data_IF_255607491887
#
_entry.id   IF_255607491887
#
_cell.length_a   1.000
_cell.length_b   1.000
_cell.length_c   1.000
_cell.angle_alpha   90.00
_cell.angle_beta   90.00
_cell.angle_gamma   90.00
#
_symmetry.space_group_name_H-M   'P 1'
#
loop_
_entity.id
_entity.type
_entity.pdbx_description
1 polymer ?
#
# COMPACT_ATOMS: atom_id res chain seq x y z
N UNK A 1 -12.52 -12.83 16.16
CA UNK A 1 -11.95 -11.49 16.69
C UNK A 1 -11.87 -10.64 15.47
N UNK A 2 -10.73 -10.68 14.76
CA UNK A 2 -9.98 -9.46 13.57
C UNK A 2 -11.35 -10.04 12.82
N UNK A 3 -12.02 -10.41 12.36
CA UNK A 3 -13.12 -10.23 10.92
C UNK A 3 -14.33 -9.34 11.69
N UNK A 4 -14.47 -9.93 12.69
CA UNK A 4 -15.41 -8.72 13.65
C UNK A 4 -15.16 -7.23 13.92
N UNK A 5 -14.20 -7.23 14.24
CA UNK A 5 -13.49 -5.89 14.55
C UNK A 5 -13.34 -4.93 12.70
N UNK A 6 -13.09 -5.92 11.60
CA UNK A 6 -13.00 -5.47 10.66
C UNK A 6 -14.89 -4.95 10.22
N UNK A 7 -15.32 -5.61 10.49
CA UNK A 7 -16.62 -5.67 9.91
C UNK A 7 -17.84 -4.43 10.46
N UNK A 8 -17.18 -4.41 12.00
CA UNK A 8 -17.35 -3.35 12.99
C UNK A 8 -16.93 -1.53 12.69
N UNK A 9 -15.93 -1.62 11.84
CA UNK A 9 -14.90 -0.56 11.53
C UNK A 9 -15.72 -0.32 10.29
N UNK A 10 -15.97 -1.32 9.87
CA UNK A 10 -16.53 -1.19 8.19
C UNK A 10 -18.10 -0.61 8.47
N UNK A 11 -18.56 -0.87 9.03
CA UNK A 11 -20.10 -0.37 9.38
C UNK A 11 -20.32 1.10 10.15
N UNK A 12 -19.52 1.32 11.12
CA UNK A 12 -18.57 2.53 11.55
C UNK A 12 -18.67 3.65 10.69
N UNK A 13 -17.55 3.33 10.04
CA UNK A 13 -17.45 4.12 8.54
C UNK A 13 -18.46 4.65 7.53
N UNK A 14 -19.55 3.32 7.54
CA UNK A 14 -20.93 3.33 6.39
C UNK A 14 -21.57 4.10 7.17
N UNK A 15 -22.06 4.21 8.73
CA UNK A 15 -22.78 4.89 9.51
C UNK A 15 -22.60 6.46 9.01
N UNK A 16 -21.21 6.62 9.65
CA UNK A 16 -20.80 8.35 9.38
C UNK A 16 -20.90 8.70 7.93
N UNK A 17 -20.79 8.29 7.11
CA UNK A 17 -20.68 8.25 5.19
C UNK A 17 -22.04 9.01 5.09
N UNK A 18 -22.90 8.06 5.28
CA UNK A 18 -24.22 7.98 4.47
C UNK A 18 -24.70 8.05 5.36
N UNK A 19 -25.31 7.53 6.71
CA UNK A 19 -26.32 7.42 7.62
C UNK A 19 -26.57 8.74 8.63
N UNK A 20 -25.02 9.15 8.92
CA UNK A 20 -25.43 10.12 9.77
C UNK A 20 -25.59 11.79 9.48
N UNK A 21 -25.14 11.88 7.79
CA UNK A 21 -24.98 13.51 7.63
C UNK A 21 -26.57 13.52 6.77
N UNK A 22 -27.46 12.24 6.57
CA UNK A 22 -28.98 12.19 6.14
C UNK A 22 -29.91 12.09 7.67
N UNK A 23 -29.36 11.97 8.93
CA UNK A 23 -29.82 11.79 10.39
C UNK A 23 -29.90 13.41 10.81
N UNK A 24 -28.22 14.21 10.48
CA UNK A 24 -28.99 15.57 10.63
C UNK A 24 -29.47 16.68 10.23
N UNK A 25 -29.57 16.41 8.52
CA UNK A 25 -30.19 17.14 7.78
C UNK A 25 -31.83 16.99 8.18
N UNK A 26 -32.16 15.92 7.94
CA UNK A 26 -33.56 15.20 8.04
C UNK A 26 -34.21 15.26 9.19
N UNK A 27 -33.65 15.36 10.69
CA UNK A 27 -34.06 15.80 11.67
C UNK A 27 -33.70 17.39 12.46
N UNK A 28 -33.10 18.75 11.80
CA UNK A 28 -32.55 19.32 12.14
C UNK A 28 -33.63 20.69 11.21
N UNK A 29 -33.14 20.58 9.66
CA UNK A 29 -33.44 21.63 8.63
C UNK A 29 -34.81 21.28 8.35
N UNK A 30 -34.78 19.86 7.65
CA UNK A 30 -35.68 19.37 6.94
C UNK A 30 -37.08 19.21 7.88
N UNK A 31 -38.48 19.76 7.22
CA UNK A 31 -39.02 20.23 6.46
C UNK A 31 -39.16 21.67 6.75
N UNK A 32 -38.10 22.17 7.88
CA UNK A 32 -38.34 23.54 8.16
C UNK A 32 -38.12 24.71 7.48
N UNK A 33 -36.93 24.18 6.01
CA UNK A 33 -36.80 25.59 5.23
C UNK A 33 -37.94 25.72 4.22
N UNK A 34 -38.43 26.96 4.17
CA UNK A 34 -39.35 27.73 3.53
C UNK A 34 -38.46 27.97 1.75
N UNK A 35 -38.89 27.47 1.16
CA UNK A 35 -38.20 27.45 -0.26
C UNK A 35 -38.23 28.76 -1.29
N UNK A 36 -39.71 29.32 -0.31
CA UNK A 36 -40.05 30.92 -1.44
C UNK A 36 -38.88 31.42 -1.31
N UNK A 37 -38.39 31.86 0.25
CA UNK A 37 -37.26 32.61 0.28
C UNK A 37 -35.79 32.65 0.13
N UNK A 38 -35.65 30.63 -0.45
CA UNK A 38 -34.22 30.11 -0.41
C UNK A 38 -33.45 30.94 -1.70
N UNK A 39 -32.46 31.19 -1.32
CA UNK A 39 -31.55 31.78 -2.57
C UNK A 39 -31.24 30.61 -3.82
N UNK A 40 -32.03 30.96 -5.04
CA UNK A 40 -31.87 30.10 -5.87
C UNK A 40 -30.47 29.91 -6.45
N UNK A 41 -29.83 31.18 -6.80
CA UNK A 41 -28.54 31.15 -7.21
C UNK A 41 -27.51 30.13 -6.21
N UNK A 42 -27.36 30.46 -5.01
CA UNK A 42 -26.91 29.55 -3.57
C UNK A 42 -27.18 28.04 -3.79
N UNK A 43 -28.15 27.51 -4.24
CA UNK A 43 -28.66 26.44 -4.54
C UNK A 43 -28.08 25.89 -5.50
N UNK A 44 -27.93 26.40 -6.49
CA UNK A 44 -27.65 26.14 -7.53
C UNK A 44 -25.61 26.29 -7.83
N UNK A 45 -25.09 27.26 -6.64
CA UNK A 45 -23.77 27.02 -6.03
C UNK A 45 -23.49 25.52 -5.33
N UNK A 46 -23.95 25.38 -4.78
CA UNK A 46 -23.89 23.52 -3.88
C UNK A 46 -24.21 22.87 -4.57
N UNK A 47 -25.21 22.78 -5.83
CA UNK A 47 -25.79 21.39 -6.85
C UNK A 47 -24.19 21.10 -7.21
N UNK A 48 -23.93 22.47 -8.25
CA UNK A 48 -22.75 22.21 -8.83
C UNK A 48 -21.57 22.01 -8.04
N UNK A 49 -21.41 22.13 -6.60
CA UNK A 49 -20.05 21.65 -5.76
C UNK A 49 -20.65 20.31 -5.62
N UNK A 50 -21.45 19.29 -5.09
CA UNK A 50 -22.20 18.80 -4.73
C UNK A 50 -21.61 17.70 -5.84
N UNK A 51 -21.71 17.96 -7.13
CA UNK A 51 -22.07 17.36 -8.51
C UNK A 51 -20.26 16.96 -8.83
N UNK A 52 -19.33 18.19 -8.73
CA UNK A 52 -17.89 18.35 -8.50
C UNK A 52 -17.46 17.76 -7.41
N UNK A 53 -17.60 17.44 -6.33
CA UNK A 53 -17.16 16.64 -5.17
C UNK A 53 -17.23 14.77 -5.67
N UNK A 54 -18.44 15.08 -6.41
CA UNK A 54 -18.94 12.65 -6.68
C UNK A 54 -17.84 12.54 -8.15
N UNK A 55 -18.00 13.80 -8.87
CA UNK A 55 -17.02 13.46 -9.72
C UNK A 55 -15.35 13.06 -8.98
N UNK A 56 -15.10 13.73 -8.43
CA UNK A 56 -13.45 13.93 -8.13
C UNK A 56 -13.90 12.54 -7.31
N UNK A 57 -14.50 11.65 -6.21
CA UNK A 57 -14.77 10.59 -5.33
C UNK A 57 -14.52 9.36 -6.52
N UNK A 58 -15.53 9.68 -7.60
CA UNK A 58 -15.65 8.81 -8.98
C UNK A 58 -14.21 8.59 -9.42
N UNK A 59 -13.53 9.28 -9.82
CA UNK A 59 -12.80 9.64 -10.50
C UNK A 59 -11.18 8.93 -9.65
N UNK A 60 -11.02 9.63 -8.54
CA UNK A 60 -10.20 8.47 -7.31
C UNK A 60 -10.36 7.46 -6.93
N UNK A 61 -11.55 7.04 -6.65
CA UNK A 61 -11.66 5.68 -6.66
C UNK A 61 -11.82 4.64 -8.17
N UNK A 62 -11.82 5.05 -9.35
CA UNK A 62 -11.54 4.48 -10.31
C UNK A 62 -10.49 4.17 -10.66
N UNK A 63 -9.62 5.33 -10.40
CA UNK A 63 -7.80 5.44 -10.63
C UNK A 63 -7.21 4.42 -9.89
N UNK A 64 -7.60 4.24 -8.63
CA UNK A 64 -7.11 3.33 -7.36
C UNK A 64 -7.67 1.89 -7.97
N UNK A 65 -9.03 1.88 -8.05
CA UNK A 65 -9.46 0.35 -8.24
C UNK A 65 -8.70 -0.58 -9.63
N UNK A 66 -8.36 0.35 -10.95
CA UNK A 66 -7.98 0.28 -12.27
C UNK A 66 -6.23 -0.11 -11.74
N UNK A 67 -5.86 0.77 -11.01
CA UNK A 67 -4.05 0.79 -10.54
C UNK A 67 -3.90 -0.52 -9.61
N UNK A 68 -4.80 -1.18 -8.69
CA UNK A 68 -4.90 -2.43 -8.14
C UNK A 68 -4.97 -3.58 -8.75
N UNK A 69 -6.21 -3.75 -9.65
CA UNK A 69 -7.11 -4.73 -9.96
C UNK A 69 -6.66 -5.05 -10.94
N UNK A 70 -6.32 -4.50 -12.11
CA UNK A 70 -6.20 -4.22 -13.71
C UNK A 70 -4.83 -4.03 -14.15
N UNK A 71 -4.45 -2.63 -13.52
CA UNK A 71 -2.50 -2.72 -13.82
C UNK A 71 -1.93 -3.43 -13.47
N UNK A 72 -1.90 -4.18 -12.12
CA UNK A 72 -1.15 -5.03 -11.41
C UNK A 72 -1.21 -6.59 -12.10
N UNK A 73 -2.50 -6.45 -12.83
CA UNK A 73 -2.34 -8.34 -13.76
C UNK A 73 -2.10 -7.71 -14.86
N UNK A 74 -1.74 -6.58 -15.50
CA UNK A 74 -1.11 -6.17 -16.54
C UNK A 74 0.38 -6.13 -15.89
N UNK A 75 0.81 -5.56 -15.02
CA UNK A 75 1.94 -5.61 -15.23
C UNK A 75 2.99 -7.29 -14.45
N UNK A 76 2.06 -8.26 -14.07
CA UNK A 76 2.21 -9.64 -13.96
C UNK A 76 2.69 -10.32 -15.29
N UNK A 77 2.01 -10.05 -16.36
CA UNK A 77 1.87 -10.68 -17.13
C UNK A 77 3.13 -10.06 -18.32
N UNK A 78 3.49 -8.68 -18.01
CA UNK A 78 4.65 -8.07 -18.37
C UNK A 78 5.87 -9.00 -17.96
N UNK A 79 5.86 -8.79 -16.68
CA UNK A 79 6.91 -9.54 -15.70
C UNK A 79 7.16 -10.86 -15.99
N UNK A 80 6.63 -11.66 -16.88
CA UNK A 80 6.49 -13.03 -17.02
C UNK A 80 7.19 -13.53 -18.25
N UNK A 81 7.19 -12.08 -19.52
CA UNK A 81 7.30 -12.17 -21.26
C UNK A 81 8.70 -11.39 -20.77
N UNK A 82 9.16 -10.99 -20.08
CA UNK A 82 10.39 -9.53 -19.82
C UNK A 82 11.49 -9.81 -18.94
N UNK A 83 10.98 -10.70 -17.86
CA UNK A 83 11.70 -10.83 -16.42
C UNK A 83 12.89 -12.12 -16.37
N UNK A 84 13.89 -11.68 -15.64
CA UNK A 84 14.89 -12.62 -15.77
C UNK A 84 14.26 -13.42 -14.96
N UNK A 85 14.50 -14.89 -15.69
CA UNK A 85 14.10 -16.43 -15.29
C UNK A 85 14.95 -16.60 -13.94
N UNK A 86 15.00 -16.87 -12.43
CA UNK A 86 15.25 -18.02 -11.10
C UNK A 86 14.56 -18.61 -10.70
N UNK A 87 15.91 -19.70 -10.36
CA UNK A 87 15.08 -20.89 -10.10
C UNK A 87 15.39 -20.80 -8.89
N UNK A 88 13.69 -20.77 -8.06
CA UNK A 88 13.61 -20.43 -6.36
C UNK A 88 13.54 -22.31 -5.62
N UNK A 89 14.06 -22.38 -4.63
CA UNK A 89 13.68 -23.59 -3.96
C UNK A 89 12.89 -23.32 -2.45
N UNK A 90 11.80 -23.83 -2.23
CA UNK A 90 10.86 -23.57 -1.64
C UNK A 90 11.33 -23.88 0.32
N UNK A 91 11.47 -23.17 0.39
CA UNK A 91 12.20 -23.97 2.25
C UNK A 91 10.82 -24.17 3.33
N UNK A 92 9.55 -23.47 3.25
CA UNK A 92 8.37 -23.42 3.68
C UNK A 92 7.15 -22.80 2.81
N UNK A 93 6.57 -23.66 2.90
CA UNK A 93 5.02 -23.28 2.68
C UNK A 93 3.60 -23.24 3.74
N UNK A 94 3.34 -22.20 4.15
CA UNK A 94 2.30 -22.04 5.50
C UNK A 94 0.89 -22.39 4.67
N UNK A 95 0.20 -22.94 4.70
CA UNK A 95 -1.29 -22.48 4.28
C UNK A 95 -1.95 -21.21 5.30
N UNK A 96 -1.63 -20.21 4.86
CA UNK A 96 -2.00 -18.98 5.69
C UNK A 96 -3.53 -18.91 5.88
N UNK A 97 -4.77 -18.63 7.13
CA UNK A 97 -5.95 -18.43 6.78
C UNK A 97 -6.83 -17.98 5.71
N UNK A 98 -7.75 -18.02 5.53
CA UNK A 98 -8.46 -18.16 4.03
C UNK A 98 -7.76 -17.71 3.40
N UNK A 99 -7.57 -18.44 2.61
CA UNK A 99 -6.88 -18.85 1.15
C UNK A 99 -5.71 -17.90 0.72
N UNK A 100 -4.96 -17.35 1.27
CA UNK A 100 -3.74 -17.20 1.33
C UNK A 100 -2.05 -18.11 1.99
N UNK A 101 -1.20 -18.50 0.41
CA UNK A 101 -0.41 -19.23 0.93
C UNK A 101 1.25 -18.10 1.37
N UNK A 102 1.58 -18.70 2.16
CA UNK A 102 3.01 -18.00 2.46
C UNK A 102 4.03 -18.76 2.48
N UNK A 103 4.92 -18.77 1.28
CA UNK A 103 5.74 -19.15 0.62
C UNK A 103 7.36 -18.87 1.19
N UNK A 104 7.86 -19.03 2.13
CA UNK A 104 9.31 -18.45 2.16
C UNK A 104 10.73 -19.28 1.04
N UNK A 105 10.84 -18.59 0.02
CA UNK A 105 11.79 -18.95 -1.29
C UNK A 105 13.33 -18.39 -0.66
N UNK A 106 14.12 -19.47 -1.50
CA UNK A 106 15.63 -19.33 -1.42
C UNK A 106 16.02 -19.40 -2.65
N UNK A 107 16.92 -18.43 -3.59
CA UNK A 107 17.14 -18.24 -5.28
C UNK A 107 17.94 -17.55 -5.25
N UNK A 108 18.66 -17.10 -6.13
CA UNK A 108 20.21 -16.37 -6.09
C UNK A 108 19.07 -15.35 -6.90
N UNK A 109 19.97 -13.76 -6.72
CA UNK A 109 19.67 -12.60 -7.21
C UNK A 109 19.65 -12.27 -8.27
N UNK A 110 19.78 -11.15 -8.46
CA UNK A 110 20.05 -10.38 -10.31
C UNK A 110 21.85 -10.85 -10.17
N UNK A 111 22.55 -10.33 -9.14
CA UNK A 111 23.81 -10.19 -9.09
C UNK A 111 24.95 -11.84 -8.25
N UNK A 112 23.51 -13.01 -8.32
CA UNK A 112 24.12 -14.18 -8.09
C UNK A 112 24.26 -14.02 -6.31
N UNK A 113 24.10 -13.38 -5.74
CA UNK A 113 23.68 -13.96 -4.16
C UNK A 113 22.45 -14.34 -3.96
N UNK A 114 22.85 -15.43 -2.76
CA UNK A 114 21.97 -16.52 -2.15
C UNK A 114 21.10 -15.38 -1.19
N UNK A 115 19.74 -15.22 -1.70
CA UNK A 115 18.81 -14.21 -0.68
C UNK A 115 17.62 -15.21 -0.55
N UNK A 116 17.08 -14.85 0.48
CA UNK A 116 15.56 -15.54 1.08
C UNK A 116 14.31 -14.30 1.09
N UNK A 117 13.39 -14.98 0.53
CA UNK A 117 12.03 -13.54 -0.19
C UNK A 117 10.73 -14.48 0.51
N UNK A 118 9.97 -14.05 1.26
CA UNK A 118 8.64 -14.22 1.79
C UNK A 118 7.43 -13.49 1.03
N UNK A 119 7.07 -14.75 0.38
CA UNK A 119 6.40 -14.14 -0.75
C UNK A 119 4.66 -14.64 -0.25
N UNK A 120 4.08 -13.68 -0.49
CA UNK A 120 2.26 -13.58 -0.25
C UNK A 120 1.48 -14.75 -1.36
N UNK A 121 1.51 -15.89 -1.26
CA UNK A 121 0.19 -16.35 -2.59
C UNK A 121 -1.29 -16.40 -2.36
N UNK A 122 -2.00 -15.53 -3.83
CA UNK A 122 -3.22 -15.83 -3.51
C UNK A 122 -3.80 -16.81 -3.83
N UNK A 123 -5.19 -17.84 -3.04
CA UNK A 123 -5.19 -18.79 -4.52
C UNK A 123 -5.90 -18.49 -5.41
N UNK A 124 -6.34 -17.81 -5.97
CA UNK A 124 -6.22 -16.73 -7.91
C UNK A 124 -5.78 -17.09 -8.59
N UNK A 125 -4.10 -17.01 -7.81
CA UNK A 125 -2.66 -17.40 -8.47
C UNK A 125 -1.97 -18.92 -8.70
N UNK A 126 -2.34 -19.50 -8.12
CA UNK A 126 -2.27 -20.67 -7.91
C UNK A 126 -3.00 -21.64 -8.83
N UNK A 127 -3.28 -21.97 -9.60
CA UNK A 127 -4.35 -23.34 -10.21
C UNK A 127 -4.49 -24.50 -9.69
N UNK A 128 -2.79 -24.81 -9.09
CA UNK A 128 -2.92 -26.50 -9.57
C UNK A 128 -2.11 -26.89 -7.96
N UNK A 129 -1.92 -26.00 -6.83
CA UNK A 129 -1.13 -26.38 -5.76
C UNK A 129 -0.04 -25.42 -5.17
N UNK A 130 -0.21 -25.42 -4.03
CA UNK A 130 0.67 -24.86 -2.75
C UNK A 130 1.86 -25.73 -3.15
N UNK A 131 3.03 -25.03 -3.42
CA UNK A 131 4.05 -26.43 -3.65
C UNK A 131 4.61 -26.59 -2.51
N UNK A 132 5.15 -27.67 -2.79
CA UNK A 132 5.54 -28.44 -1.59
C UNK A 132 7.55 -27.91 -0.66
N UNK A 133 7.57 -28.17 0.29
CA UNK A 133 8.44 -27.77 1.08
C UNK A 133 9.83 -28.59 0.19
N UNK A 134 10.38 -27.65 -0.53
CA UNK A 134 11.41 -28.36 -1.27
C UNK A 134 11.54 -28.75 -2.30
N UNK A 135 10.25 -28.44 -3.19
CA UNK A 135 10.37 -27.96 -4.63
C UNK A 135 10.76 -26.99 -4.84
N UNK A 136 11.43 -26.73 -6.47
CA UNK A 136 11.74 -25.67 -7.72
C UNK A 136 10.94 -25.60 -7.94
N UNK A 137 10.45 -23.88 -7.54
CA UNK A 137 9.64 -22.92 -8.85
C UNK A 137 10.40 -22.40 -9.15
N UNK A 138 10.10 -21.83 -10.76
CA UNK A 138 10.66 -20.69 -11.36
C UNK A 138 10.09 -19.19 -11.20
N UNK A 139 10.96 -18.24 -10.70
CA UNK A 139 10.43 -16.91 -10.43
C UNK A 139 10.58 -16.26 -11.73
N UNK A 140 10.26 -14.96 -12.28
CA UNK A 140 10.37 -13.88 -13.20
C UNK A 140 10.68 -12.40 -12.05
N UNK A 141 11.64 -11.70 -12.16
CA UNK A 141 12.41 -10.83 -11.41
C UNK A 141 12.18 -9.42 -12.89
N UNK A 142 11.22 -8.47 -12.09
CA UNK A 142 11.67 -7.43 -12.91
C UNK A 142 12.56 -6.44 -12.64
N UNK A 143 14.37 -6.70 -13.86
CA UNK A 143 14.91 -5.95 -13.41
C UNK A 143 15.35 -4.71 -13.23
N UNK A 144 14.05 -3.33 -13.51
CA UNK A 144 14.06 -2.06 -13.43
C UNK A 144 13.60 -1.96 -12.58
N UNK A 145 13.18 -2.68 -11.52
CA UNK A 145 11.88 -2.25 -11.02
C UNK A 145 10.66 -1.26 -10.67
N UNK A 146 10.12 -1.22 -12.15
CA UNK A 146 9.72 -0.27 -12.48
C UNK A 146 7.56 -0.34 -12.21
N UNK A 147 7.57 -1.75 -12.42
CA UNK A 147 6.26 -2.09 -11.74
C UNK A 147 5.89 -3.07 -10.99
N UNK A 148 5.23 -2.39 -10.22
CA UNK A 148 4.75 -3.73 -8.87
C UNK A 148 3.60 -4.30 -9.53
N UNK A 149 3.50 -5.55 -9.21
CA UNK A 149 4.22 -6.64 -8.44
C UNK A 149 5.83 -6.95 -8.69
N UNK A 150 7.01 -6.58 -8.15
CA UNK A 150 8.02 -6.78 -9.15
C UNK A 150 8.86 -8.23 -8.97
N UNK A 151 8.09 -9.16 -8.77
CA UNK A 151 8.21 -10.71 -8.83
C UNK A 151 6.98 -11.37 -8.98
N UNK A 152 6.74 -12.55 -10.28
CA UNK A 152 6.09 -13.26 -10.02
C UNK A 152 6.52 -14.66 -10.60
N UNK A 153 5.80 -15.94 -10.45
CA UNK A 153 5.30 -17.03 -10.29
C UNK A 153 5.56 -17.53 -11.59
N UNK A 154 6.33 -18.13 -12.02
CA UNK A 154 6.36 -18.24 -13.91
C UNK A 154 4.69 -18.87 -14.13
N UNK A 155 4.50 -19.68 -13.18
CA UNK A 155 2.85 -20.47 -12.79
C UNK A 155 2.09 -19.23 -12.61
N UNK A 156 2.32 -18.88 -11.86
CA UNK A 156 0.87 -17.57 -11.53
C UNK A 156 0.01 -17.45 -12.95
N UNK A 157 -1.40 -17.43 -12.09
CA UNK A 157 -2.15 -17.10 -13.57
C UNK A 157 -3.03 -15.48 -12.43
N UNK A 158 -2.37 -14.35 -12.81
CA UNK A 158 -2.81 -13.38 -12.78
C UNK A 158 -4.62 -12.97 -13.42
N UNK A 159 -5.45 -13.16 -12.80
CA UNK A 159 -6.31 -12.90 -12.95
C UNK A 159 -7.39 -11.39 -13.23
N UNK A 160 -7.07 -10.34 -13.56
CA UNK A 160 -8.00 -8.93 -13.20
C UNK A 160 -9.63 -9.58 -12.74
N UNK A 161 -9.47 -8.68 -11.85
CA UNK A 161 -10.70 -8.93 -10.90
C UNK A 161 -11.46 -8.02 -11.89
N UNK A 162 -12.41 -7.95 -13.13
CA UNK A 162 -12.87 -6.99 -13.80
C UNK A 162 -14.01 -6.71 -13.00
N UNK A 163 -15.02 -7.70 -12.25
CA UNK A 163 -16.26 -7.54 -10.99
C UNK A 163 -16.01 -6.32 -10.65
N UNK A 164 -15.05 -6.05 -9.44
CA UNK A 164 -15.14 -5.10 -8.98
C UNK A 164 -14.87 -3.61 -9.88
N UNK A 165 -15.22 -3.73 -10.99
CA UNK A 165 -15.20 -2.70 -12.18
C UNK A 165 -16.11 -2.27 -12.49
N UNK A 166 -16.76 -3.72 -12.13
CA UNK A 166 -18.54 -3.84 -12.75
C UNK A 166 -19.36 -3.37 -11.66
N UNK A 167 -19.20 -3.76 -10.43
CA UNK A 167 -19.68 -3.24 -9.37
C UNK A 167 -19.54 -1.83 -9.44
N UNK A 168 -18.52 -1.35 -9.22
CA UNK A 168 -18.03 0.57 -9.74
C UNK A 168 -19.20 1.18 -10.75
N UNK A 169 -19.18 0.49 -11.64
CA UNK A 169 -19.84 1.19 -12.90
C UNK A 169 -21.14 1.38 -12.51
N UNK A 170 -21.85 0.34 -11.36
CA UNK A 170 -22.98 0.87 -10.35
C UNK A 170 -23.05 1.74 -9.56
N UNK A 171 -22.16 2.43 -8.94
CA UNK A 171 -21.89 3.46 -8.18
C UNK A 171 -22.83 5.11 -8.71
N UNK A 172 -22.19 5.26 -10.27
CA UNK A 172 -22.98 6.44 -10.70
C UNK A 172 -24.02 6.50 -10.98
N UNK A 173 -24.53 5.52 -11.29
CA UNK A 173 -26.05 5.07 -11.68
C UNK A 173 -27.08 5.18 -10.28
N UNK A 174 -26.27 4.41 -8.73
CA UNK A 174 -27.30 4.79 -7.38
C UNK A 174 -26.69 6.07 -7.11
N UNK A 175 -25.80 7.07 -7.00
CA UNK A 175 -25.61 8.97 -7.22
C UNK A 175 -26.83 9.45 -7.93
N UNK A 176 -26.89 8.94 -9.06
CA UNK A 176 -27.70 9.54 -10.30
C UNK A 176 -29.30 9.41 -9.43
N UNK A 177 -29.54 8.09 -9.53
CA UNK A 177 -30.86 7.76 -8.57
C UNK A 177 -30.94 8.67 -6.83
N UNK A 178 -29.72 8.77 -6.36
CA UNK A 178 -30.19 8.92 -5.12
C UNK A 178 -30.42 11.19 -5.49
N UNK A 179 -29.89 10.82 -6.41
CA UNK A 179 -29.75 12.89 -6.92
C UNK A 179 -32.08 12.87 -7.45
N UNK A 180 -32.05 12.07 -8.10
CA UNK A 180 -33.62 11.62 -8.65
C UNK A 180 -34.19 11.70 -7.48
N UNK A 181 -33.99 10.75 -6.61
CA UNK A 181 -35.37 10.20 -5.66
C UNK A 181 -34.92 11.77 -4.75
N UNK A 182 -33.92 12.57 -3.91
CA UNK A 182 -33.99 13.73 -3.42
C UNK A 182 -34.80 15.00 -4.02
N UNK A 183 -35.27 14.84 -5.48
CA UNK A 183 -35.42 15.86 -5.79
C UNK A 183 -36.69 15.62 -6.42
N UNK A 184 -37.16 14.47 -6.51
CA UNK A 184 -38.93 14.16 -5.83
C UNK A 184 -39.51 14.74 -5.07
N UNK A 185 -38.91 14.33 -3.97
CA UNK A 185 -39.07 14.26 -2.78
C UNK A 185 -39.22 15.87 -2.25
N UNK A 186 -38.14 16.38 -2.46
CA UNK A 186 -37.90 17.71 -1.75
C UNK A 186 -37.94 18.99 -2.69
N UNK A 187 -38.17 18.89 -4.21
CA UNK A 187 -38.48 20.04 -4.94
C UNK A 187 -39.98 20.80 -4.76
N UNK A 188 -40.83 20.19 -4.46
CA UNK A 188 -41.80 20.97 -4.38
C UNK A 188 -42.48 21.63 -4.98
N UNK A 189 -41.49 21.59 -6.38
CA UNK A 189 -42.02 22.36 -7.78
C UNK A 189 -41.25 24.06 -7.49
N UNK A 190 -40.14 24.09 -6.72
CA UNK A 190 -39.45 24.67 -6.73
C UNK A 190 -37.64 24.78 -7.04
N UNK A 191 -37.65 23.86 -8.00
CA UNK A 191 -35.97 22.97 -8.27
C UNK A 191 -35.37 22.65 -6.97
N UNK A 192 -34.09 23.16 -7.54
CA UNK A 192 -32.57 22.92 -6.66
C UNK A 192 -33.03 23.41 -5.13
N UNK A 193 -34.18 24.51 -5.03
CA UNK A 193 -33.74 25.37 -4.02
C UNK A 193 -33.52 25.01 -2.47
N UNK A 194 -34.02 23.42 -2.27
CA UNK A 194 -33.72 23.05 -0.85
C UNK A 194 -32.20 22.33 -0.60
N UNK A 195 -31.72 22.54 -1.91
CA UNK A 195 -30.29 21.85 -1.28
C UNK A 195 -29.20 23.19 -0.80
N UNK A 196 -28.49 22.99 -0.02
CA UNK A 196 -27.46 23.58 1.62
C UNK A 196 -26.24 22.92 1.18
N UNK A 197 -25.84 23.55 2.27
CA UNK A 197 -24.37 22.81 2.59
C UNK A 197 -24.37 21.72 3.47
N UNK A 198 -25.63 21.79 3.97
CA UNK A 198 -25.72 20.62 5.78
C UNK A 198 -26.44 19.43 4.53
N UNK A 199 -26.92 19.61 3.32
CA UNK A 199 -27.12 18.86 2.61
C UNK A 199 -26.65 17.33 2.39
N UNK A 200 -26.78 16.00 2.55
CA UNK A 200 -26.75 14.90 2.41
C UNK A 200 -25.89 14.55 0.89
N UNK A 201 -26.76 14.65 -0.02
CA UNK A 201 -25.45 14.81 -1.07
C UNK A 201 -24.69 15.63 -1.15
N UNK A 202 -24.31 16.94 -0.62
CA UNK A 202 -23.13 17.80 -0.17
C UNK A 202 -21.82 17.03 0.91
N UNK A 203 -22.57 16.67 1.55
CA UNK A 203 -21.99 16.19 2.50
C UNK A 203 -21.15 15.07 2.78
N UNK A 204 -21.84 13.72 2.26
CA UNK A 204 -21.57 12.28 2.09
C UNK A 204 -20.38 12.52 1.39
N UNK A 205 -20.15 13.39 -0.20
CA UNK A 205 -18.57 12.90 -0.88
C UNK A 205 -17.64 14.00 -0.05
N UNK A 206 -18.34 14.73 0.90
CA UNK A 206 -17.23 15.45 1.30
C UNK A 206 -16.68 14.73 2.59
N UNK A 207 -17.45 14.16 3.29
CA UNK A 207 -16.83 13.18 4.10
C UNK A 207 -16.15 12.18 4.02
N UNK A 208 -16.56 11.51 2.44
CA UNK A 208 -15.60 10.25 2.38
C UNK A 208 -14.18 11.12 1.76
N UNK A 209 -14.31 12.02 1.17
CA UNK A 209 -12.62 12.80 0.64
C UNK A 209 -11.70 13.05 2.26
N UNK A 210 -12.84 13.59 3.03
CA UNK A 210 -12.05 13.54 4.48
C UNK A 210 -10.97 12.95 4.70
N UNK A 211 -12.23 11.65 4.98
CA UNK A 211 -11.56 10.53 6.06
C UNK A 211 -11.07 9.68 4.91
N UNK A 212 -10.75 9.68 3.29
CA UNK A 212 -10.01 9.35 2.59
C UNK A 212 -8.38 9.94 2.50
N UNK A 213 -8.42 11.10 3.03
CA UNK A 213 -7.13 11.77 3.00
C UNK A 213 -6.82 11.77 4.48
N UNK A 214 -7.58 11.57 5.55
CA UNK A 214 -7.16 11.01 6.83
C UNK A 214 -6.46 9.91 6.63
N UNK A 215 -6.82 9.00 6.02
CA UNK A 215 -6.49 7.69 6.25
C UNK A 215 -5.08 7.42 5.37
N UNK A 216 -5.45 8.33 4.00
CA UNK A 216 -3.84 8.25 3.49
C UNK A 216 -2.58 9.52 4.17
N UNK A 217 -3.17 10.23 4.71
CA UNK A 217 -2.17 10.81 5.52
C UNK A 217 -1.44 10.17 6.58
N UNK A 218 -2.28 9.58 7.76
CA UNK A 218 -2.03 8.55 8.41
C UNK A 218 -1.17 7.82 7.79
N UNK A 219 -1.35 6.91 6.92
CA UNK A 219 -0.43 5.74 5.76
C UNK A 219 -0.03 6.16 5.89
N UNK A 220 0.39 7.62 5.00
CA UNK A 220 1.81 8.72 4.31
C UNK A 220 2.48 8.95 5.77
N UNK A 221 2.26 9.15 7.27
CA UNK A 221 2.88 9.69 7.82
C UNK A 221 3.56 8.37 8.67
N UNK A 222 2.77 7.36 9.00
CA UNK A 222 3.38 6.50 9.78
C UNK A 222 3.92 5.36 8.73
N UNK A 223 3.55 5.55 7.39
CA UNK A 223 4.41 4.10 6.94
C UNK A 223 5.30 4.75 5.51
N UNK A 224 5.71 5.97 5.33
CA UNK A 224 6.50 6.42 4.30
C UNK A 224 7.59 7.09 5.31
N UNK A 225 7.71 6.48 6.96
CA UNK A 225 8.76 7.05 7.31
C UNK A 225 9.47 5.46 7.63
N UNK A 226 8.70 4.16 7.13
CA UNK A 226 9.21 2.72 7.41
C UNK A 226 9.26 2.48 5.88
N UNK A 227 8.31 2.94 4.78
CA UNK A 227 8.48 2.53 3.43
C UNK A 227 9.28 2.84 2.25
N UNK A 228 10.05 4.51 2.40
CA UNK A 228 11.62 4.98 1.85
C UNK A 228 12.63 3.12 1.87
N UNK A 229 12.13 2.88 3.35
CA UNK A 229 12.67 1.72 3.58
C UNK A 229 12.54 0.51 2.22
N UNK A 230 11.23 0.14 2.58
CA UNK A 230 10.31 -0.81 2.06
C UNK A 230 10.79 -1.55 0.22
N UNK A 231 10.74 -0.38 -0.66
CA UNK A 231 10.74 -0.39 -2.27
C UNK A 231 12.58 -0.73 -2.23
N UNK A 232 13.31 0.34 -1.16
CA UNK A 232 14.85 0.60 -1.79
C UNK A 232 15.54 -1.06 -0.86
N UNK A 233 14.80 -1.79 0.12
CA UNK A 233 15.09 -3.17 0.28
C UNK A 233 14.90 -4.34 -0.30
N UNK A 234 13.65 -4.13 -0.88
CA UNK A 234 13.34 -4.77 -2.17
C UNK A 234 14.58 -4.70 -3.21
N UNK A 235 14.88 -3.64 -3.98
CA UNK A 235 15.47 -3.58 -4.59
C UNK A 235 17.01 -4.05 -4.52
N UNK A 236 17.84 -3.49 -3.26
CA UNK A 236 18.55 -4.29 -2.78
C UNK A 236 18.69 -5.37 -2.70
N UNK A 237 17.80 -6.18 -1.74
CA UNK A 237 17.68 -7.56 -2.00
C UNK A 237 17.43 -8.27 -3.32
N UNK A 238 16.94 -7.50 -4.22
CA UNK A 238 16.92 -8.52 -5.36
C UNK A 238 18.37 -8.20 -6.62
N UNK A 239 18.79 -6.78 -6.52
CA UNK A 239 20.01 -6.44 -7.24
C UNK A 239 21.47 -6.18 -6.19
N UNK A 240 21.37 -6.27 -5.15
CA UNK A 240 22.39 -5.87 -4.32
C UNK A 240 23.29 -6.86 -4.47
N UNK A 241 24.46 -6.73 -3.77
CA UNK A 241 25.62 -7.10 -3.54
C UNK A 241 25.75 -7.94 -2.31
N UNK A 242 26.56 -8.66 -2.05
CA UNK A 242 26.91 -9.11 -0.55
C UNK A 242 28.44 -8.77 -0.43
N UNK A 243 28.51 -8.15 0.76
CA UNK A 243 29.97 -7.56 1.14
C UNK A 243 30.34 -7.81 3.17
N UNK A 244 31.39 -8.60 3.47
CA UNK A 244 31.81 -8.51 4.75
C UNK A 244 32.02 -6.89 4.70
N UNK A 245 31.77 -6.23 5.72
CA UNK A 245 31.68 -4.86 6.35
C UNK A 245 32.42 -4.71 7.58
N UNK A 246 33.31 -3.91 7.60
CA UNK A 246 33.67 -3.66 9.18
C UNK A 246 33.15 -2.36 9.71
N UNK A 247 32.87 -2.70 10.93
CA UNK A 247 32.26 -1.30 11.58
C UNK A 247 33.28 -0.53 11.99
N UNK A 248 33.63 0.39 11.50
CA UNK A 248 34.74 1.45 11.97
C UNK A 248 34.11 2.41 13.66
N UNK A 249 32.97 2.29 13.48
CA UNK A 249 32.56 3.40 14.78
C UNK A 249 30.97 3.12 14.88
N UNK A 250 30.37 3.68 16.12
CA UNK A 250 29.09 3.29 16.41
C UNK A 250 28.97 5.18 16.86
N UNK A 251 27.67 5.74 16.66
CA UNK A 251 27.47 7.22 17.29
C UNK A 251 26.02 6.78 16.98
N UNK A 252 25.73 7.29 18.25
CA UNK A 252 24.06 7.41 18.43
C UNK A 252 23.47 8.97 18.39
N UNK A 253 22.25 9.05 17.52
CA UNK A 253 21.85 10.29 16.25
C UNK A 253 21.50 11.13 17.59
N UNK A 254 20.93 10.85 18.69
CA UNK A 254 20.06 11.45 19.62
C UNK A 254 18.65 11.11 19.10
N UNK A 255 17.96 10.45 18.38
CA UNK A 255 16.81 10.08 17.97
C UNK A 255 16.19 8.65 19.01
N UNK A 256 15.39 8.37 19.16
CA UNK A 256 14.86 7.52 19.94
C UNK A 256 13.32 7.39 19.45
N UNK A 257 12.74 5.56 19.61
CA UNK A 257 11.68 5.43 18.80
C UNK A 257 11.32 3.82 19.56
N UNK A 258 10.19 4.22 20.65
CA UNK A 258 9.45 2.77 21.14
C UNK A 258 11.11 2.78 22.52
N UNK A 259 11.66 3.90 22.21
CA UNK A 259 12.55 3.61 23.52
C UNK A 259 13.91 3.21 23.42
N UNK A 260 14.14 2.73 22.31
CA UNK A 260 15.21 1.74 21.65
C UNK A 260 16.00 3.31 20.46
N UNK A 261 17.24 3.50 21.07
CA UNK A 261 18.13 4.62 20.17
C UNK A 261 18.36 3.73 18.89
N UNK A 262 18.43 4.97 17.96
CA UNK A 262 18.64 4.82 16.53
C UNK A 262 20.85 4.91 16.71
N UNK A 263 21.31 4.23 15.71
CA UNK A 263 22.57 4.63 16.20
C UNK A 263 23.29 4.86 14.77
N UNK A 264 23.86 5.47 14.26
CA UNK A 264 24.61 5.59 12.99
C UNK A 264 26.12 4.53 13.06
N UNK A 265 25.97 3.58 12.43
CA UNK A 265 27.46 2.73 12.14
C UNK A 265 28.03 3.43 11.04
N UNK A 266 29.59 3.37 11.34
CA UNK A 266 30.52 3.95 10.13
C UNK A 266 30.91 2.28 9.78
N UNK A 267 30.92 2.20 8.57
CA UNK A 267 31.13 0.59 8.40
C UNK A 267 31.99 1.08 7.31
N UNK A 268 33.13 -0.08 6.62
CA UNK A 268 34.26 0.11 5.51
C UNK A 268 33.59 -1.14 4.66
N UNK A 269 33.79 -1.30 3.78
CA UNK A 269 33.34 -2.56 2.74
C UNK A 269 34.47 -2.89 1.43
N UNK A 270 34.83 -3.57 0.91
CA UNK A 270 35.21 -3.86 -0.42
C UNK A 270 34.33 -3.97 -1.73
N UNK A 271 34.18 -3.37 -2.55
CA UNK A 271 33.68 -4.08 -3.63
C UNK A 271 34.06 -5.08 -4.50
N UNK A 272 33.29 -4.94 -5.47
CA UNK A 272 33.57 -6.13 -6.54
C UNK A 272 34.80 -6.02 -7.05
N UNK A 273 35.10 -4.65 -7.30
CA UNK A 273 37.03 -4.42 -8.17
C UNK A 273 37.72 -3.99 -7.06
N UNK A 274 37.32 -4.50 -5.58
CA UNK A 274 38.54 -4.78 -4.79
C UNK A 274 38.58 -3.31 -3.77
N UNK A 275 37.98 -2.31 -4.22
CA UNK A 275 37.87 -0.86 -4.03
C UNK A 275 37.49 -0.47 -2.36
N UNK A 276 37.80 -0.57 -1.49
CA UNK A 276 37.27 -0.43 -0.12
C UNK A 276 36.35 0.62 -0.20
N UNK A 277 35.00 1.20 0.63
CA UNK A 277 34.22 2.10 0.44
C UNK A 277 33.84 2.40 1.85
N UNK A 278 33.51 3.83 2.04
CA UNK A 278 33.21 4.10 3.42
C UNK A 278 31.51 4.35 3.13
N UNK A 279 30.51 4.20 4.11
CA UNK A 279 28.92 4.89 4.21
C UNK A 279 29.10 4.70 5.71
N UNK A 280 28.05 4.79 6.12
CA UNK A 280 26.89 4.95 7.14
C UNK A 280 25.48 4.69 6.83
N UNK A 281 25.27 3.82 7.96
CA UNK A 281 23.68 2.92 8.31
C UNK A 281 23.25 3.36 9.40
N UNK A 282 22.09 3.65 9.54
CA UNK A 282 21.21 4.18 10.33
C UNK A 282 20.13 3.02 10.95
N UNK A 283 20.26 2.41 12.35
CA UNK A 283 19.44 1.68 12.81
C UNK A 283 18.81 2.01 13.60
N UNK A 284 17.79 1.62 14.07
CA UNK A 284 17.04 1.24 15.46
C UNK A 284 18.03 0.16 15.96
N UNK A 285 18.41 0.46 17.44
CA UNK A 285 19.07 -1.25 17.82
C UNK A 285 18.27 -1.73 18.94
N UNK A 286 17.76 -2.50 19.69
CA UNK A 286 17.88 -2.94 21.23
C UNK A 286 18.58 -2.52 22.08
N UNK A 287 18.29 -2.03 23.16
CA UNK A 287 19.20 -1.64 24.41
C UNK A 287 19.80 -3.07 24.77
N UNK A 288 19.28 -3.95 25.04
CA UNK A 288 20.11 -5.18 25.28
C UNK A 288 21.05 -5.68 24.15
N UNK A 289 20.94 -5.35 23.05
CA UNK A 289 22.04 -5.88 21.56
C UNK A 289 23.02 -4.44 21.41
N UNK A 290 22.86 -3.86 22.16
CA UNK A 290 24.18 -2.90 21.70
C UNK A 290 25.55 -2.80 22.60
N UNK A 291 25.49 -3.36 23.56
CA UNK A 291 26.67 -3.80 24.29
C UNK A 291 27.43 -4.90 22.89
N UNK A 292 26.33 -6.09 22.50
CA UNK A 292 27.17 -6.98 21.63
C UNK A 292 27.77 -6.47 20.50
N UNK A 293 27.98 -4.76 20.01
CA UNK A 293 28.35 -4.48 18.85
C UNK A 293 29.28 -3.70 18.88
N UNK A 294 30.56 -3.96 18.44
CA UNK A 294 31.65 -2.90 18.85
C UNK A 294 32.36 -2.53 17.47
N UNK A 295 33.31 -1.58 17.29
CA UNK A 295 34.00 -1.27 16.71
C UNK A 295 35.09 -2.34 16.45
N UNK A 296 35.42 -2.70 14.98
CA UNK A 296 35.97 -3.81 14.89
C UNK A 296 35.03 -5.22 14.15
N UNK A 297 33.88 -5.10 14.73
CA UNK A 297 33.28 -6.43 14.11
C UNK A 297 33.05 -6.59 13.05
N UNK A 298 33.06 -7.39 12.36
CA UNK A 298 32.57 -7.73 10.78
C UNK A 298 30.99 -8.58 10.83
N UNK A 299 30.67 -7.37 9.99
CA UNK A 299 28.91 -7.49 9.65
C UNK A 299 28.49 -7.63 8.12
N UNK A 300 27.69 -8.68 7.81
CA UNK A 300 27.30 -8.71 6.31
C UNK A 300 26.50 -7.82 6.06
N UNK A 301 26.62 -7.03 4.85
CA UNK A 301 25.84 -5.89 4.24
C UNK A 301 25.43 -6.18 2.60
N UNK A 302 24.57 -5.62 2.21
CA UNK A 302 24.26 -5.65 0.69
C UNK A 302 23.89 -4.20 0.37
N UNK A 303 25.05 -4.21 -0.67
CA UNK A 303 25.02 -2.52 -1.26
C UNK A 303 24.71 -2.76 -2.57
N UNK A 304 23.93 -1.76 -2.88
CA UNK A 304 23.90 -1.36 -4.48
C UNK A 304 24.99 -1.36 -5.48
N UNK A 305 25.51 -1.94 -6.38
CA UNK A 305 26.54 -1.93 -7.34
C UNK A 305 26.21 -0.43 -8.35
N UNK A 306 25.01 0.33 -8.01
CA UNK A 306 25.56 1.77 -9.30
C UNK A 306 25.30 2.41 -8.07
N UNK A 307 24.88 2.79 -6.57
CA UNK A 307 24.95 3.71 -5.32
C UNK A 307 25.10 3.21 -4.18
N UNK A 308 26.42 3.22 -3.96
CA UNK A 308 27.19 2.21 -2.66
C UNK A 308 26.78 3.26 -1.57
N UNK A 309 26.25 4.29 -1.09
CA UNK A 309 25.70 5.16 0.01
C UNK A 309 24.17 4.19 0.21
N UNK A 310 24.03 3.70 -0.90
CA UNK A 310 22.60 2.56 -0.58
C UNK A 310 22.90 1.61 -0.41
N UNK A 311 23.11 0.86 1.10
CA UNK A 311 24.06 -0.11 2.08
C UNK A 311 22.79 -0.58 3.28
N UNK A 312 22.04 -1.57 3.09
CA UNK A 312 22.09 -1.94 4.57
C UNK A 312 22.38 -3.53 5.23
N UNK A 313 21.85 -3.50 6.84
CA UNK A 313 22.59 -4.92 6.63
C UNK A 313 21.80 -6.01 6.28
N UNK A 314 22.69 -7.42 6.15
CA UNK A 314 21.74 -8.57 5.77
C UNK A 314 20.26 -9.15 6.28
N UNK A 315 20.75 -9.15 7.13
CA UNK A 315 19.73 -9.36 8.93
C UNK A 315 18.35 -8.32 8.34
N UNK A 316 18.63 -7.15 8.47
CA UNK A 316 17.21 -6.38 7.36
C UNK A 316 16.59 -6.36 6.93
N UNK A 317 17.31 -6.94 5.65
CA UNK A 317 16.72 -7.60 3.99
C UNK A 317 16.27 -8.97 4.15
N UNK A 318 16.69 -9.80 5.03
CA UNK A 318 16.03 -11.60 5.40
C UNK A 318 14.43 -11.31 6.25
N UNK A 319 14.58 -10.02 7.19
CA UNK A 319 13.33 -10.07 8.09
C UNK A 319 12.05 -9.67 7.34
N UNK A 320 12.24 -9.20 6.02
CA UNK A 320 11.79 -8.44 5.38
C UNK A 320 10.71 -9.60 4.06
#
# INVERSE_FOLDING_TARGET
>A
MKKVFVLFWLLFFFYFVFVHPAIIYYGASFPKTNLAYSDATWALVCLGLSLFLWLVVLLVSFYLLFKYFVRSARNTNYIKKQGRKREARVISSAAGGDHAGNLLLEFDNLQNERVRHRMLLKSDETATRIPHPGSLVALRIDESFSRFPYIALEESAPRARWTWMLLWACLPFLIACAYFFVYDLESAGYGWRFLSLDHPLLMTPLVLLFFSFIIWAIFKFIILRKLNIGKDTLILKFNGRRAVAKVLALKQTGTYINEQPEVEFEIEFPDASGRTNLTSIKKIVPLIELPGIKAGDEVVVFYDPQNKDKTLFEKDIEDN
#
